data_IF_716014326867
#
_entry.id   IF_716014326867
#
_cell.length_a   1.000
_cell.length_b   1.000
_cell.length_c   1.000
_cell.angle_alpha   90.00
_cell.angle_beta   90.00
_cell.angle_gamma   90.00
#
_symmetry.space_group_name_H-M   'P 1'
#
loop_
_entity.id
_entity.type
_entity.pdbx_description
1 polymer ?
#
# COMPACT_ATOMS: atom_id res chain seq x y z
N UNK A 1 5.49 -27.39 10.30
CA UNK A 1 4.72 -26.89 8.97
C UNK A 1 3.13 -27.48 9.39
N UNK A 2 2.18 -26.90 10.07
CA UNK A 2 0.76 -27.52 9.94
C UNK A 2 -0.18 -26.51 10.94
N UNK A 3 0.23 -24.90 10.48
CA UNK A 3 -0.69 -24.18 11.25
C UNK A 3 -0.97 -22.99 10.40
N UNK A 4 -0.47 -22.99 9.12
CA UNK A 4 -1.31 -22.05 8.08
C UNK A 4 -2.53 -22.99 7.70
N UNK A 5 -2.67 -24.47 7.31
CA UNK A 5 -3.60 -24.94 6.79
C UNK A 5 -5.18 -24.67 7.88
N UNK A 6 -5.24 -24.63 9.09
CA UNK A 6 -6.49 -24.13 10.19
C UNK A 6 -7.16 -23.32 10.05
N UNK A 7 -6.94 -22.61 10.02
CA UNK A 7 -7.13 -20.89 9.97
C UNK A 7 -8.39 -20.80 8.84
N UNK A 8 -8.20 -21.18 7.72
CA UNK A 8 -9.20 -21.14 6.50
C UNK A 8 -10.33 -22.14 6.32
N UNK A 9 -10.34 -23.28 7.03
CA UNK A 9 -11.30 -24.62 7.35
C UNK A 9 -12.31 -23.89 7.95
N UNK A 10 -13.76 -24.03 7.55
CA UNK A 10 -15.02 -23.99 7.96
C UNK A 10 -15.65 -25.24 8.02
N UNK A 11 -15.71 -25.77 8.98
CA UNK A 11 -16.95 -26.98 9.67
C UNK A 11 -18.43 -26.80 8.59
N UNK A 12 -18.74 -28.20 8.10
CA UNK A 12 -20.29 -28.19 7.44
C UNK A 12 -21.00 -28.79 8.47
N UNK A 13 -22.01 -28.12 8.32
CA UNK A 13 -22.97 -29.40 9.03
C UNK A 13 -23.36 -30.54 8.84
N UNK A 14 -22.97 -31.08 7.61
CA UNK A 14 -22.99 -31.89 6.71
C UNK A 14 -22.01 -32.67 6.53
N UNK A 15 -20.75 -32.61 7.56
CA UNK A 15 -19.58 -33.21 7.30
C UNK A 15 -18.52 -32.65 6.11
N UNK A 16 -18.96 -32.15 5.34
CA UNK A 16 -17.67 -31.31 4.04
C UNK A 16 -17.06 -30.00 4.73
N UNK A 17 -15.82 -29.82 4.68
CA UNK A 17 -14.97 -28.84 5.16
C UNK A 17 -14.51 -27.97 4.04
N UNK A 18 -14.94 -26.74 3.87
CA UNK A 18 -14.43 -25.71 2.73
C UNK A 18 -13.12 -24.84 3.37
N UNK A 19 -12.42 -25.28 2.11
CA UNK A 19 -11.03 -24.06 1.95
C UNK A 19 -11.48 -22.80 1.31
N UNK A 20 -10.77 -21.26 1.88
CA UNK A 20 -10.94 -20.02 1.79
C UNK A 20 -9.96 -19.81 0.53
N UNK A 21 -9.77 -19.73 -0.80
CA UNK A 21 -9.07 -19.17 -1.43
C UNK A 21 -9.06 -17.60 -1.84
N UNK A 22 -8.59 -17.04 -1.73
CA UNK A 22 -8.22 -15.09 -1.59
C UNK A 22 -6.90 -14.89 -2.69
N UNK A 23 -7.55 -14.31 -3.63
CA UNK A 23 -6.63 -13.04 -4.28
C UNK A 23 -6.68 -11.74 -4.62
N UNK A 24 -5.91 -10.49 -3.87
CA UNK A 24 -6.09 -9.94 -4.15
C UNK A 24 -5.33 -8.77 -5.15
N UNK A 25 -6.42 -7.85 -5.83
CA UNK A 25 -5.73 -7.00 -6.81
C UNK A 25 -5.48 -5.57 -6.28
N UNK A 26 -4.42 -4.64 -6.27
CA UNK A 26 -4.08 -3.56 -5.50
C UNK A 26 -3.73 -2.61 -6.33
N UNK A 27 -4.47 -1.44 -6.32
CA UNK A 27 -4.41 -0.29 -7.40
C UNK A 27 -3.20 0.69 -6.13
N UNK A 28 -2.18 1.48 -6.79
CA UNK A 28 -1.85 2.05 -5.87
C UNK A 28 -1.07 3.64 -6.89
N UNK A 29 -1.35 4.67 -6.22
CA UNK A 29 -1.38 6.07 -6.94
C UNK A 29 0.24 6.31 -6.29
N UNK A 30 1.28 6.36 -7.40
CA UNK A 30 2.35 7.01 -7.48
C UNK A 30 2.78 8.52 -6.72
N UNK A 31 3.13 8.63 -6.17
CA UNK A 31 4.30 9.87 -5.68
C UNK A 31 4.67 10.52 -6.76
N UNK A 32 4.27 10.80 -8.08
CA UNK A 32 4.83 11.55 -8.91
C UNK A 32 4.36 13.55 -9.13
N UNK A 33 5.26 14.16 -9.36
CA UNK A 33 4.81 15.05 -9.46
C UNK A 33 3.72 15.68 -10.90
N UNK A 34 4.17 14.78 -11.81
CA UNK A 34 3.61 14.85 -13.35
C UNK A 34 2.73 13.48 -13.38
N UNK A 35 1.84 13.52 -13.80
CA UNK A 35 1.11 12.87 -14.70
C UNK A 35 1.57 11.91 -15.70
N UNK A 36 0.84 10.42 -15.59
CA UNK A 36 1.13 9.41 -16.68
C UNK A 36 2.15 9.75 -17.72
N UNK A 37 1.27 10.05 -18.67
CA UNK A 37 2.00 10.42 -20.06
C UNK A 37 1.62 12.27 -20.32
N UNK A 38 1.30 12.97 -19.11
CA UNK A 38 1.96 14.49 -19.69
C UNK A 38 2.60 15.31 -18.34
N UNK A 39 2.87 16.61 -18.42
CA UNK A 39 3.21 17.26 -17.67
C UNK A 39 2.14 18.19 -16.66
N UNK A 40 1.05 17.84 -16.72
CA UNK A 40 0.20 18.09 -15.62
C UNK A 40 0.49 17.25 -14.45
N UNK A 41 0.23 18.35 -13.16
CA UNK A 41 0.25 18.15 -12.22
C UNK A 41 -0.53 16.77 -11.42
N UNK A 42 0.13 16.04 -11.12
CA UNK A 42 -0.61 15.05 -10.06
C UNK A 42 -1.04 14.68 -8.96
N UNK A 43 -0.68 16.15 -8.08
CA UNK A 43 -1.35 16.56 -7.27
C UNK A 43 -2.58 17.09 -7.27
N UNK A 44 -3.92 16.46 -7.14
CA UNK A 44 -5.23 16.57 -7.62
C UNK A 44 -6.17 16.81 -6.71
N UNK A 45 -5.30 16.43 -5.26
CA UNK A 45 -6.93 16.13 -3.94
C UNK A 45 -7.46 17.43 -3.09
N UNK A 46 -6.74 18.62 -3.88
CA UNK A 46 -7.31 19.77 -3.11
C UNK A 46 -7.29 20.61 -4.37
N UNK A 47 -7.26 20.96 -5.42
CA UNK A 47 -7.25 21.38 -6.43
C UNK A 47 -8.97 21.90 -6.97
N UNK A 48 -9.22 23.01 -7.28
CA UNK A 48 -10.41 22.89 -8.06
C UNK A 48 -10.46 21.89 -9.42
N UNK A 49 -11.94 21.30 -9.53
CA UNK A 49 -12.22 20.76 -10.36
C UNK A 49 -11.67 20.88 -11.80
N UNK A 50 -11.49 20.17 -12.40
CA UNK A 50 -10.75 20.58 -14.25
C UNK A 50 -9.74 21.65 -14.26
N UNK A 51 -9.04 21.87 -13.69
CA UNK A 51 -7.17 22.69 -13.46
C UNK A 51 -6.54 22.15 -13.76
N UNK A 52 -6.22 20.91 -13.87
CA UNK A 52 -5.22 20.30 -13.54
C UNK A 52 -5.07 19.08 -14.93
N UNK A 53 -5.45 19.64 -16.24
CA UNK A 53 -5.88 19.25 -17.37
C UNK A 53 -5.35 19.89 -18.58
N UNK A 54 -4.73 18.93 -19.22
CA UNK A 54 -4.34 19.69 -21.27
C UNK A 54 -5.04 18.49 -22.25
N UNK A 55 -4.61 19.00 -23.33
CA UNK A 55 -5.24 18.35 -24.08
C UNK A 55 -4.77 16.65 -24.71
N UNK A 56 -3.74 16.44 -23.84
CA UNK A 56 -3.09 15.16 -23.76
C UNK A 56 -3.86 14.13 -22.92
N UNK A 57 -3.98 14.83 -21.37
CA UNK A 57 -4.97 13.97 -20.69
C UNK A 57 -6.27 14.31 -20.79
N UNK A 58 -6.87 14.93 -21.47
CA UNK A 58 -7.89 15.09 -21.88
C UNK A 58 -8.41 14.23 -23.47
N UNK A 59 -7.26 13.58 -24.32
CA UNK A 59 -7.55 12.67 -25.35
C UNK A 59 -7.74 13.77 -26.45
N UNK A 60 -7.55 14.52 -26.62
CA UNK A 60 -8.03 15.91 -27.95
C UNK A 60 -7.41 15.14 -28.84
N UNK A 61 -7.74 14.69 -30.23
CA UNK A 61 -7.59 14.43 -31.20
C UNK A 61 -5.65 15.13 -31.74
N UNK A 62 -4.82 14.42 -32.26
CA UNK A 62 -3.38 14.66 -32.39
C UNK A 62 -2.53 14.97 -31.69
N UNK A 63 -2.95 14.52 -30.57
CA UNK A 63 -1.77 14.63 -28.88
C UNK A 63 -1.20 13.42 -29.06
N UNK A 64 0.16 13.03 -28.41
CA UNK A 64 0.76 12.13 -28.40
C UNK A 64 1.28 11.97 -26.92
N UNK A 65 0.94 10.86 -26.04
CA UNK A 65 1.07 10.67 -24.72
C UNK A 65 3.24 10.27 -24.90
N UNK A 66 3.74 10.85 -23.49
CA UNK A 66 5.25 10.99 -22.97
C UNK A 66 5.33 9.81 -21.81
N UNK A 67 5.78 8.92 -21.72
CA UNK A 67 5.96 7.91 -19.99
C UNK A 67 6.60 8.58 -19.23
N UNK A 68 5.96 8.73 -18.19
CA UNK A 68 7.17 9.81 -16.87
C UNK A 68 7.82 8.35 -16.30
N UNK A 69 9.29 9.22 -16.38
CA UNK A 69 10.51 8.02 -16.34
C UNK A 69 10.13 7.52 -14.50
N UNK A 70 9.81 8.97 -13.97
CA UNK A 70 9.76 8.56 -12.09
C UNK A 70 8.47 7.52 -12.07
N UNK A 71 7.66 7.49 -12.62
CA UNK A 71 6.59 6.83 -12.32
C UNK A 71 7.41 5.00 -12.97
N UNK A 72 7.89 4.88 -13.82
CA UNK A 72 8.33 3.50 -13.91
C UNK A 72 9.66 3.24 -13.17
N UNK A 73 10.26 4.03 -12.72
CA UNK A 73 11.64 4.17 -11.37
C UNK A 73 10.51 3.39 -9.85
N UNK A 74 9.37 3.99 -9.68
CA UNK A 74 8.58 3.49 -8.75
C UNK A 74 8.37 2.16 -9.02
N UNK A 75 7.81 2.23 -9.83
CA UNK A 75 6.99 0.57 -10.29
C UNK A 75 8.35 -0.47 -10.24
N UNK A 76 9.53 -0.12 -11.32
CA UNK A 76 10.25 -0.93 -10.90
C UNK A 76 11.27 -1.27 -9.59
N UNK A 77 11.09 -0.39 -9.01
CA UNK A 77 11.69 0.06 -7.19
C UNK A 77 10.55 -1.09 -6.40
N UNK A 78 9.32 -0.90 -6.99
CA UNK A 78 8.25 -1.89 -6.00
C UNK A 78 8.20 -3.46 -6.67
N UNK A 79 8.91 -3.87 -8.03
CA UNK A 79 8.82 -5.03 -8.55
C UNK A 79 10.19 -5.56 -7.75
N UNK A 80 10.96 -4.48 -7.75
CA UNK A 80 12.44 -5.16 -6.79
C UNK A 80 11.94 -5.58 -5.50
N UNK A 81 11.32 -5.03 -4.63
CA UNK A 81 10.95 -4.79 -3.37
C UNK A 81 10.08 -6.27 -3.05
N UNK A 82 9.39 -6.39 -4.13
CA UNK A 82 8.59 -7.59 -4.27
C UNK A 82 9.43 -8.66 -5.29
N UNK A 83 11.01 -9.00 -4.73
CA UNK A 83 11.39 -9.83 -5.60
C UNK A 83 11.39 -10.26 -6.86
N UNK A 84 10.19 -9.79 -7.80
CA UNK A 84 9.54 -9.71 -8.67
C UNK A 84 10.76 -9.86 -9.96
N UNK A 85 10.95 -10.83 -11.13
CA UNK A 85 11.52 -10.43 -12.36
C UNK A 85 11.46 -9.57 -13.27
N UNK A 86 12.59 -8.71 -13.85
CA UNK A 86 12.08 -7.49 -14.44
C UNK A 86 12.42 -7.52 -16.23
N UNK A 87 11.17 -8.14 -16.98
CA UNK A 87 11.53 -8.60 -18.36
C UNK A 87 12.34 -7.37 -19.05
N UNK A 88 13.27 -7.72 -19.78
CA UNK A 88 14.08 -6.67 -20.69
C UNK A 88 13.30 -6.11 -21.33
N UNK A 89 11.97 -6.33 -21.77
CA UNK A 89 11.06 -5.42 -22.51
C UNK A 89 10.00 -5.25 -21.88
N UNK A 90 9.18 -4.51 -21.91
CA UNK A 90 7.15 -4.45 -21.64
C UNK A 90 6.93 -3.31 -22.74
N UNK A 91 5.63 -3.47 -22.85
CA UNK A 91 4.91 -2.28 -23.60
C UNK A 91 3.58 -1.62 -22.57
N UNK A 92 3.40 -0.95 -23.11
CA UNK A 92 1.97 -0.45 -23.31
C UNK A 92 0.55 -0.71 -23.94
N UNK A 93 -0.67 -1.03 -23.36
CA UNK A 93 -1.50 -1.60 -24.23
C UNK A 93 -2.90 -0.83 -23.88
N UNK A 94 -3.91 -0.07 -25.28
CA UNK A 94 -5.32 -0.26 -24.57
C UNK A 94 -6.00 -0.93 -24.31
N UNK A 95 -6.68 -0.51 -23.02
CA UNK A 95 -8.26 -0.95 -22.31
C UNK A 95 -8.78 -0.59 -22.71
N UNK A 96 -9.85 -0.73 -23.46
CA UNK A 96 -10.98 0.05 -24.39
C UNK A 96 -12.31 -0.62 -23.62
N UNK A 97 -12.62 0.63 -22.68
CA UNK A 97 -13.89 0.79 -22.55
C UNK A 97 -14.28 2.05 -22.19
N UNK A 98 -15.70 2.37 -22.01
CA UNK A 98 -16.51 3.78 -22.25
C UNK A 98 -16.84 4.13 -20.94
N UNK A 99 -16.30 5.49 -20.26
CA UNK A 99 -17.29 5.74 -19.33
C UNK A 99 -16.71 6.96 -18.97
N UNK A 100 -17.47 8.14 -18.59
CA UNK A 100 -17.37 9.34 -18.08
C UNK A 100 -16.56 10.33 -18.22
N UNK A 101 -16.00 9.57 -17.18
CA UNK A 101 -14.47 9.92 -16.77
C UNK A 101 -13.15 9.09 -17.16
N UNK A 102 -13.17 8.77 -18.44
CA UNK A 102 -12.18 8.35 -18.95
C UNK A 102 -12.70 9.23 -20.43
N UNK A 103 -12.18 10.57 -20.92
CA UNK A 103 -12.32 10.86 -21.63
C UNK A 103 -12.02 10.07 -23.34
N UNK A 104 -11.03 9.88 -23.43
CA UNK A 104 -10.21 8.99 -24.72
C UNK A 104 -10.94 7.59 -24.87
N UNK A 105 -11.39 7.24 -24.23
CA UNK A 105 -12.58 5.94 -24.38
C UNK A 105 -11.93 4.72 -24.41
N UNK A 106 -10.48 4.80 -23.63
CA UNK A 106 -9.57 3.71 -23.36
C UNK A 106 -8.43 4.44 -22.15
N UNK A 107 -8.31 3.45 -21.72
CA UNK A 107 -7.15 3.65 -20.62
C UNK A 107 -5.55 3.01 -21.29
N UNK A 108 -4.78 3.61 -21.22
CA UNK A 108 -3.05 3.28 -21.07
C UNK A 108 -2.94 2.16 -19.87
N UNK A 109 -2.70 0.95 -20.67
CA UNK A 109 -2.12 0.05 -19.52
C UNK A 109 -1.17 -0.87 -19.85
N UNK A 110 -0.82 -2.02 -18.66
CA UNK A 110 0.04 -3.30 -19.35
C UNK A 110 -0.68 -4.25 -19.47
N UNK A 111 -0.85 -5.49 -20.48
CA UNK A 111 -1.67 -6.59 -20.46
C UNK A 111 -0.51 -7.71 -20.55
N UNK A 112 -0.21 -8.05 -21.68
CA UNK A 112 0.65 -8.87 -21.69
C UNK A 112 2.66 -9.25 -21.52
N UNK A 113 2.89 -7.99 -21.73
CA UNK A 113 4.09 -7.61 -20.98
C UNK A 113 4.30 -6.79 -20.30
N UNK A 114 4.10 -7.12 -18.71
CA UNK A 114 4.09 -6.06 -17.86
C UNK A 114 5.56 -5.52 -17.07
N UNK A 115 5.25 -4.75 -16.58
CA UNK A 115 7.03 -4.28 -16.00
C UNK A 115 7.70 -5.30 -14.85
N UNK A 116 6.89 -6.31 -14.20
CA UNK A 116 7.40 -6.72 -13.03
C UNK A 116 6.52 -8.27 -13.18
N UNK A 117 7.20 -9.23 -12.82
CA UNK A 117 6.72 -10.70 -12.77
C UNK A 117 6.76 -11.87 -11.85
N UNK A 118 6.56 -12.52 -11.13
CA UNK A 118 6.58 -13.60 -10.28
C UNK A 118 7.55 -12.96 -9.17
N UNK A 119 7.16 -12.77 -8.37
CA UNK A 119 7.27 -12.27 -7.33
C UNK A 119 6.43 -12.92 -5.56
N UNK A 120 7.03 -12.33 -4.35
CA UNK A 120 6.18 -12.66 -3.27
C UNK A 120 6.29 -11.45 -2.61
N UNK A 121 5.40 -11.80 -1.29
CA UNK A 121 5.46 -10.81 -0.22
C UNK A 121 5.15 -11.77 1.04
N UNK A 122 5.95 -11.00 1.98
CA UNK A 122 6.26 -11.74 3.29
C UNK A 122 5.09 -10.87 3.96
N UNK A 123 4.45 -11.38 5.23
CA UNK A 123 3.75 -10.47 6.09
C UNK A 123 3.94 -11.57 7.14
N UNK A 124 2.96 -10.87 8.34
CA UNK A 124 3.14 -11.60 9.77
C UNK A 124 1.87 -11.74 10.16
N UNK A 125 1.04 -12.52 10.84
CA UNK A 125 0.10 -12.92 11.14
C UNK A 125 0.44 -13.79 12.56
N UNK A 126 -0.50 -13.12 13.75
CA UNK A 126 -0.50 -14.22 15.48
C UNK A 126 1.47 -13.89 15.14
N UNK A 127 2.25 -13.34 15.04
CA UNK A 127 3.58 -13.48 14.98
C UNK A 127 4.26 -14.94 14.33
N UNK A 128 3.65 -15.43 13.05
CA UNK A 128 3.77 -16.36 12.36
C UNK A 128 3.94 -15.78 10.92
N UNK A 129 5.68 -16.20 10.03
CA UNK A 129 5.57 -15.43 9.19
C UNK A 129 4.61 -16.19 8.14
N UNK A 130 4.18 -15.47 7.16
CA UNK A 130 3.28 -15.90 6.19
C UNK A 130 3.91 -15.38 4.63
N UNK A 131 3.95 -15.85 3.35
CA UNK A 131 4.25 -15.78 2.07
C UNK A 131 3.07 -15.64 1.16
N UNK A 132 2.58 -15.01 0.32
CA UNK A 132 1.65 -15.01 -1.18
C UNK A 132 2.66 -14.39 -1.88
N UNK A 133 2.47 -15.28 -3.11
CA UNK A 133 2.94 -14.53 -4.40
C UNK A 133 2.40 -13.51 -5.36
N UNK A 134 3.23 -12.90 -6.12
CA UNK A 134 2.83 -11.56 -7.45
C UNK A 134 3.16 -12.35 -8.18
N UNK A 135 2.02 -12.17 -8.83
CA UNK A 135 1.65 -12.62 -10.49
C UNK A 135 2.56 -11.42 -11.37
N UNK A 136 2.28 -10.31 -10.74
CA UNK A 136 2.51 -9.01 -11.88
C UNK A 136 2.79 -7.89 -10.89
N UNK A 137 3.35 -6.71 -11.37
CA UNK A 137 3.18 -5.47 -10.90
C UNK A 137 3.21 -4.85 -12.98
N UNK A 138 2.47 -3.92 -13.07
CA UNK A 138 2.10 -3.19 -14.23
C UNK A 138 2.07 -2.08 -14.23
N UNK A 139 1.74 -1.02 -15.21
CA UNK A 139 1.58 0.41 -14.39
C UNK A 139 0.28 0.49 -15.70
N UNK A 140 -0.28 1.89 -15.30
CA UNK A 140 -1.90 2.39 -15.77
C UNK A 140 -1.81 3.70 -15.36
N UNK A 141 -2.89 4.62 -16.04
CA UNK A 141 -2.97 6.11 -15.63
C UNK A 141 -4.38 5.65 -14.75
N UNK A 142 -4.35 6.11 -13.76
CA UNK A 142 -6.16 6.80 -13.26
C UNK A 142 -7.16 7.33 -14.46
N UNK A 143 -8.41 7.33 -13.92
CA UNK A 143 -9.69 7.60 -14.36
C UNK A 143 -9.40 9.15 -13.91
N UNK A 144 -10.64 9.70 -14.36
CA UNK A 144 -11.47 10.63 -13.47
C UNK A 144 -11.89 10.20 -12.43
N UNK A 145 -12.69 11.65 -11.42
CA UNK A 145 -13.34 11.27 -10.22
C UNK A 145 -15.21 11.68 -11.15
N UNK A 146 -16.42 10.57 -10.65
CA UNK A 146 -17.16 10.63 -11.58
C UNK A 146 -18.10 10.67 -10.41
N UNK A 147 -18.67 11.91 -9.73
CA UNK A 147 -19.60 12.05 -8.84
C UNK A 147 -21.33 12.39 -9.17
N UNK A 148 -22.32 10.96 -9.02
CA UNK A 148 -23.43 11.03 -8.99
C UNK A 148 -24.39 11.92 -8.29
N UNK A 149 -25.32 12.53 -8.88
CA UNK A 149 -26.22 13.77 -7.95
C UNK A 149 -27.61 13.94 -8.69
N UNK A 150 -28.27 14.25 -8.17
CA UNK A 150 -29.60 14.98 -8.46
C UNK A 150 -30.05 16.12 -8.21
N UNK A 151 -30.86 16.55 -9.01
CA UNK A 151 -31.61 17.96 -9.50
C UNK A 151 -32.05 18.00 -7.94
N UNK A 152 -32.30 19.01 -7.30
CA UNK A 152 -33.30 19.23 -6.26
C UNK A 152 -34.43 19.41 -6.66
N UNK A 153 -34.93 19.89 -7.45
CA UNK A 153 -36.04 20.51 -8.06
C UNK A 153 -36.74 19.63 -9.03
N UNK A 154 -36.40 18.94 -9.56
CA UNK A 154 -36.54 17.98 -10.73
C UNK A 154 -36.43 16.42 -10.39
N UNK A 155 -35.39 15.86 -9.79
CA UNK A 155 -35.01 15.16 -9.12
C UNK A 155 -34.59 14.03 -10.63
N UNK A 156 -33.64 14.75 -11.56
CA UNK A 156 -33.12 14.20 -12.59
C UNK A 156 -32.13 14.16 -11.90
N UNK A 157 -31.39 12.68 -12.22
CA UNK A 157 -29.86 12.49 -12.35
C UNK A 157 -28.89 13.09 -12.89
N UNK A 158 -28.06 13.26 -12.72
CA UNK A 158 -26.67 13.56 -13.32
C UNK A 158 -25.37 13.36 -13.07
N UNK A 159 -24.71 13.12 -13.91
CA UNK A 159 -22.93 13.37 -13.01
C UNK A 159 -21.69 14.38 -13.43
N UNK A 160 -21.02 14.88 -12.32
CA UNK A 160 -20.20 15.60 -12.36
C UNK A 160 -18.95 15.28 -12.73
N UNK A 161 -18.04 15.55 -13.50
CA UNK A 161 -16.49 15.19 -14.07
C UNK A 161 -15.79 15.68 -13.42
N UNK A 162 -14.75 15.30 -12.87
CA UNK A 162 -13.33 15.97 -12.64
C UNK A 162 -12.38 14.95 -13.14
N UNK A 163 -11.87 15.72 -14.42
CA UNK A 163 -10.34 14.81 -14.89
C UNK A 163 -9.34 15.62 -14.27
N UNK A 164 -9.00 16.25 -12.78
CA UNK A 164 -7.74 16.29 -12.42
C UNK A 164 -7.00 14.77 -11.87
N UNK A 165 -7.75 14.09 -11.45
CA UNK A 165 -7.08 12.57 -11.57
C UNK A 165 -6.97 11.73 -12.75
N UNK A 166 -7.52 11.71 -13.94
CA UNK A 166 -7.20 11.41 -15.16
C UNK A 166 -5.84 11.46 -15.92
N UNK A 167 -5.17 10.58 -15.93
CA UNK A 167 -3.87 10.30 -16.17
C UNK A 167 -2.72 10.66 -15.05
N UNK A 168 -3.42 10.33 -13.44
CA UNK A 168 -2.20 9.96 -12.76
C UNK A 168 -1.32 8.45 -12.88
N UNK A 169 -0.72 8.53 -12.02
CA UNK A 169 0.33 7.15 -12.73
C UNK A 169 -0.10 5.86 -11.46
N UNK A 170 -0.93 5.19 -12.06
CA UNK A 170 -1.31 3.96 -11.21
C UNK A 170 -0.43 2.98 -11.57
N UNK A 171 -0.21 2.00 -10.45
CA UNK A 171 0.37 0.84 -10.59
C UNK A 171 -0.29 -0.27 -9.94
N UNK A 172 -0.54 -1.17 -10.53
CA UNK A 172 -1.85 -2.67 -10.23
C UNK A 172 -0.49 -3.67 -10.11
N UNK A 173 -1.33 -4.19 -8.83
CA UNK A 173 -0.28 -5.19 -8.13
C UNK A 173 -1.30 -5.97 -7.89
N UNK A 174 -1.03 -7.42 -9.09
CA UNK A 174 -1.82 -8.42 -8.98
C UNK A 174 -1.29 -9.70 -8.04
N UNK A 175 -1.47 -10.20 -6.69
CA UNK A 175 -1.28 -11.42 -6.14
C UNK A 175 -1.83 -12.73 -6.62
N UNK A 176 -0.98 -13.84 -6.14
CA UNK A 176 -1.66 -15.20 -6.28
C UNK A 176 -2.70 -15.58 -5.36
N UNK A 177 -3.83 -16.07 -5.65
CA UNK A 177 -4.93 -16.76 -4.82
C UNK A 177 -4.47 -17.17 -3.24
N UNK A 178 -3.45 -17.10 -3.27
CA UNK A 178 -2.65 -17.70 -1.87
C UNK A 178 -3.04 -17.60 -0.62
N UNK A 179 -4.34 -17.00 0.03
CA UNK A 179 -4.37 -16.00 1.15
C UNK A 179 -5.74 -16.92 1.53
N UNK A 180 -6.04 -17.41 2.43
CA UNK A 180 -6.91 -18.78 2.82
C UNK A 180 -7.92 -18.16 4.32
N UNK A 181 -7.96 -16.85 4.59
CA UNK A 181 -8.07 -16.05 5.48
C UNK A 181 -8.23 -14.70 5.42
N UNK A 182 -9.47 -13.93 5.85
CA UNK A 182 -9.80 -12.62 5.97
C UNK A 182 -8.59 -11.55 6.65
N UNK A 183 -8.23 -12.79 7.76
CA UNK A 183 -7.12 -11.75 8.44
C UNK A 183 -5.75 -12.07 7.72
N UNK A 184 -5.63 -12.76 6.97
CA UNK A 184 -4.67 -12.80 6.16
C UNK A 184 -4.46 -11.70 5.31
N UNK A 185 -6.02 -11.35 4.19
CA UNK A 185 -6.30 -10.64 3.50
C UNK A 185 -5.70 -9.11 3.86
N UNK A 186 -5.95 -8.64 5.43
CA UNK A 186 -5.81 -7.97 6.07
C UNK A 186 -3.89 -7.45 6.39
N UNK A 187 -3.49 -8.69 6.50
CA UNK A 187 -1.88 -8.80 7.45
C UNK A 187 -1.29 -8.19 6.10
N UNK A 188 -1.54 -8.72 4.91
CA UNK A 188 -0.50 -8.55 3.30
C UNK A 188 -1.40 -7.05 2.55
N UNK A 189 -2.00 -6.69 3.59
CA UNK A 189 -2.04 -5.42 2.44
C UNK A 189 -1.50 -4.77 3.39
N UNK A 190 -1.81 -4.51 4.75
CA UNK A 190 -1.02 -3.85 5.60
C UNK A 190 0.77 -3.80 5.72
N UNK A 191 1.15 -5.13 5.29
CA UNK A 191 2.45 -5.21 4.71
C UNK A 191 2.91 -4.45 3.41
N UNK A 192 1.98 -4.50 2.25
CA UNK A 192 1.75 -4.22 0.99
C UNK A 192 2.32 -2.75 1.25
N UNK A 193 1.61 -2.03 1.53
CA UNK A 193 1.01 -0.74 2.31
C UNK A 193 2.66 -0.13 2.98
N UNK A 194 3.07 -0.70 3.98
CA UNK A 194 4.10 -0.81 4.49
C UNK A 194 4.97 -0.58 3.77
N UNK A 195 5.62 -1.29 2.51
CA UNK A 195 6.75 -1.48 1.79
C UNK A 195 6.71 -0.23 1.02
N UNK A 196 4.95 0.16 0.17
CA UNK A 196 5.01 1.17 -0.38
C UNK A 196 5.40 2.72 -0.12
N UNK A 197 5.47 2.66 1.25
CA UNK A 197 5.24 4.21 1.86
C UNK A 197 6.92 3.86 2.39
N UNK A 198 7.60 2.86 2.94
CA UNK A 198 8.94 2.61 2.83
C UNK A 198 9.99 3.28 1.94
N UNK A 199 9.61 2.78 0.41
CA UNK A 199 9.96 3.09 -0.44
C UNK A 199 9.91 4.32 -1.29
N UNK A 200 9.01 5.05 -0.08
CA UNK A 200 8.29 6.39 -0.44
C UNK A 200 7.74 6.31 -2.15
N UNK A 201 6.88 5.55 -2.27
CA UNK A 201 6.50 5.25 -4.06
C UNK A 201 4.98 5.63 -3.99
N UNK A 202 4.29 5.56 -2.89
CA UNK A 202 2.72 5.70 -2.16
C UNK A 202 2.94 6.14 -1.39
N UNK A 203 2.08 6.87 -1.06
CA UNK A 203 1.40 7.72 0.39
C UNK A 203 0.56 6.07 0.62
N UNK A 204 0.10 5.12 0.28
CA UNK A 204 -0.86 3.98 0.87
C UNK A 204 -1.79 4.45 1.32
N UNK A 205 -2.83 5.57 0.72
CA UNK A 205 -4.08 6.09 1.71
C UNK A 205 -5.46 5.29 1.23
N UNK A 206 -6.11 4.66 1.69
CA UNK A 206 -7.20 4.36 0.91
C UNK A 206 -8.43 4.98 1.20
N UNK A 207 -8.18 6.17 2.01
CA UNK A 207 -9.46 7.05 2.53
C UNK A 207 -9.75 7.99 1.53
N UNK A 208 -8.84 8.23 0.59
CA UNK A 208 -7.75 9.36 -0.36
C UNK A 208 -8.14 8.82 -1.68
N UNK A 209 -8.39 7.33 -1.77
CA UNK A 209 -8.21 6.58 -2.63
C UNK A 209 -6.92 6.20 -3.04
N UNK A 210 -5.76 6.77 -2.58
CA UNK A 210 -4.51 6.75 -3.45
C UNK A 210 -4.01 5.65 -3.30
N UNK A 211 -4.76 4.12 -2.75
CA UNK A 211 -4.55 2.82 -2.47
C UNK A 211 -6.29 1.88 -2.53
N UNK A 212 -6.67 1.16 -3.36
CA UNK A 212 -7.45 0.82 -3.90
C UNK A 212 -7.00 -0.77 -3.75
N UNK A 213 -8.18 -1.57 -2.91
CA UNK A 213 -8.19 -3.02 -3.39
C UNK A 213 -9.34 -3.57 -3.73
N UNK A 214 -9.46 -4.96 -4.68
CA UNK A 214 -10.20 -5.54 -5.41
C UNK A 214 -9.84 -6.76 -4.38
N UNK A 215 -11.02 -7.85 -4.23
CA UNK A 215 -10.45 -8.93 -3.78
C UNK A 215 -11.64 -9.63 -4.37
N UNK A 216 -11.06 -11.20 -4.78
CA UNK A 216 -11.34 -11.78 -5.33
C UNK A 216 -11.53 -13.30 -4.15
N UNK A 217 -12.75 -13.71 -4.56
CA UNK A 217 -13.08 -14.90 -3.31
C UNK A 217 -13.86 -16.41 -3.78
N UNK A 218 -13.44 -17.20 -3.36
CA UNK A 218 -13.98 -18.84 -3.28
C UNK A 218 -13.35 -20.04 -2.50
N UNK A 219 -14.95 -20.50 -2.52
CA UNK A 219 -14.91 -21.37 -1.05
C UNK A 219 -14.28 -22.87 -2.13
N UNK A 220 -13.59 -23.64 -1.81
CA UNK A 220 -13.11 -25.32 -2.43
C UNK A 220 -12.98 -26.12 -1.14
N UNK A 221 -14.21 -27.40 -1.90
CA UNK A 221 -13.48 -28.30 -0.44
C UNK A 221 -12.40 -28.67 -0.53
N UNK A 222 -12.14 -29.04 1.02
CA UNK A 222 -10.38 -28.94 1.70
C UNK A 222 -9.65 -30.18 0.87
N UNK A 223 -8.38 -30.31 0.02
CA UNK A 223 -8.06 -30.50 -0.50
C UNK A 223 -8.16 -31.32 -2.27
N UNK A 224 -9.03 -30.35 -2.26
CA UNK A 224 -9.50 -29.79 -3.98
C UNK A 224 -8.39 -28.79 -4.61
N UNK A 225 -7.86 -29.46 -5.63
CA UNK A 225 -6.93 -28.18 -6.33
C UNK A 225 -7.52 -27.51 -7.59
N UNK A 226 -9.33 -27.78 -7.58
CA UNK A 226 -10.05 -27.53 -8.63
C UNK A 226 -10.39 -25.79 -7.68
N UNK A 227 -10.55 -24.84 -8.12
CA UNK A 227 -10.91 -23.32 -7.33
C UNK A 227 -12.11 -23.15 -7.70
N UNK A 228 -13.17 -23.26 -6.65
CA UNK A 228 -14.70 -22.62 -6.73
C UNK A 228 -14.91 -21.47 -7.78
N UNK A 229 -16.41 -21.09 -7.83
CA UNK A 229 -16.35 -19.54 -8.97
C UNK A 229 -16.02 -18.61 -7.83
N UNK A 230 -15.48 -17.62 -8.76
CA UNK A 230 -14.87 -16.75 -8.20
C UNK A 230 -15.97 -16.06 -8.30
N UNK A 231 -16.07 -15.10 -7.27
CA UNK A 231 -16.38 -13.53 -6.47
C UNK A 231 -15.63 -12.30 -6.41
N UNK A 232 -15.71 -11.11 -7.03
CA UNK A 232 -15.06 -10.49 -6.54
C UNK A 232 -15.39 -9.30 -5.89
N UNK A 233 -15.25 -8.68 -5.17
CA UNK A 233 -15.53 -7.57 -4.34
C UNK A 233 -15.06 -6.55 -4.48
N UNK A 234 -15.64 -5.71 -4.41
CA UNK A 234 -15.35 -3.97 -4.94
C UNK A 234 -15.65 -2.66 -3.43
N UNK A 235 -15.36 -1.84 -3.58
CA UNK A 235 -15.83 -0.72 -2.64
C UNK A 235 -15.14 -0.87 -1.18
N UNK A 236 -14.50 -1.50 -1.40
CA UNK A 236 -13.47 -1.75 0.41
C UNK A 236 -12.68 -0.43 0.42
N UNK A 237 -12.84 0.53 1.18
CA UNK A 237 -12.49 1.82 1.52
C UNK A 237 -11.46 1.90 2.58
N UNK A 238 -11.20 0.49 3.51
CA UNK A 238 -10.16 0.50 4.48
C UNK A 238 -9.72 -1.22 4.06
N UNK A 239 -8.61 -1.53 5.32
CA UNK A 239 -8.14 -2.51 5.20
C UNK A 239 -9.33 -3.82 6.03
N UNK A 240 -9.92 -2.82 6.95
CA UNK A 240 -10.87 -3.35 7.84
C UNK A 240 -12.34 -3.79 7.14
N UNK A 241 -12.43 -2.95 6.29
CA UNK A 241 -13.70 -3.13 5.50
C UNK A 241 -13.50 -4.22 4.32
N UNK A 242 -12.05 -4.31 3.86
CA UNK A 242 -11.50 -5.56 3.23
C UNK A 242 -12.38 -7.17 4.13
N UNK A 243 -11.42 -7.13 5.11
CA UNK A 243 -11.63 -8.23 6.40
C UNK A 243 -13.07 -8.32 6.45
N UNK A 244 -13.81 -7.73 6.56
CA UNK A 244 -15.40 -7.66 7.04
C UNK A 244 -15.98 -8.15 6.06
N UNK A 245 -15.51 -7.44 4.46
CA UNK A 245 -16.23 -8.02 3.04
C UNK A 245 -16.02 -9.53 2.86
N UNK A 246 -14.82 -10.14 3.27
CA UNK A 246 -14.45 -11.54 2.94
C UNK A 246 -14.89 -12.20 4.12
N UNK A 247 -15.01 -12.16 5.03
CA UNK A 247 -15.75 -12.92 6.39
C UNK A 247 -17.14 -13.32 5.96
N UNK A 248 -17.55 -12.03 5.56
CA UNK A 248 -19.34 -11.92 5.08
C UNK A 248 -19.20 -12.99 3.88
N UNK A 249 -18.47 -12.89 2.45
CA UNK A 249 -18.48 -13.85 2.01
C UNK A 249 -18.33 -15.40 2.27
N UNK A 250 -16.77 -15.29 3.14
CA UNK A 250 -17.08 -16.94 3.26
C UNK A 250 -18.42 -17.47 4.00
N UNK A 251 -19.25 -16.43 4.93
CA UNK A 251 -20.36 -17.22 5.47
C UNK A 251 -21.70 -17.25 4.58
N UNK A 252 -21.31 -16.57 3.60
CA UNK A 252 -22.54 -16.40 2.63
C UNK A 252 -22.51 -17.43 1.83
N UNK A 253 -21.35 -17.78 1.07
CA UNK A 253 -20.84 -18.75 0.39
C UNK A 253 -21.37 -19.84 0.58
N UNK A 254 -20.84 -20.57 1.93
CA UNK A 254 -21.16 -21.41 2.77
C UNK A 254 -22.10 -21.96 3.14
N UNK A 255 -22.88 -21.15 3.23
CA UNK A 255 -24.68 -21.19 3.64
C UNK A 255 -24.96 -21.68 2.18
N UNK A 256 -24.54 -21.08 0.89
CA UNK A 256 -25.20 -21.29 0.07
C UNK A 256 -25.02 -22.91 -0.65
N UNK A 257 -23.58 -23.08 -0.35
CA UNK A 257 -23.09 -24.75 -0.41
C UNK A 257 -23.50 -25.46 0.27
N UNK A 258 -23.81 -25.41 1.70
CA UNK A 258 -24.05 -26.28 2.70
C UNK A 258 -26.06 -26.61 2.12
N UNK A 259 -26.64 -25.84 1.71
CA UNK A 259 -27.76 -26.01 1.62
C UNK A 259 -27.73 -26.29 -0.56
N UNK A 260 -26.40 -27.13 -0.60
CA UNK A 260 -26.74 -27.81 -2.12
C UNK A 260 -26.46 -26.82 -3.08
N UNK A 261 -26.47 -25.16 -3.16
CA UNK A 261 -26.92 -23.95 -4.01
C UNK A 261 -25.55 -24.00 -4.82
N UNK A 262 -25.29 -23.07 -5.77
CA UNK A 262 -23.98 -22.82 -6.73
C UNK A 262 -23.91 -21.84 -6.46
N UNK A 263 -22.48 -21.01 -6.12
CA UNK A 263 -22.01 -19.44 -6.63
C UNK A 263 -21.81 -19.26 -7.89
N UNK A 264 -22.72 -18.27 -8.19
CA UNK A 264 -22.34 -17.63 -9.69
C UNK A 264 -20.92 -16.56 -9.69
N UNK A 265 -20.38 -16.57 -10.83
CA UNK A 265 -19.44 -15.91 -10.83
C UNK A 265 -19.94 -14.57 -10.80
N UNK A 266 -19.93 -13.96 -9.89
CA UNK A 266 -20.25 -12.02 -10.07
C UNK A 266 -19.60 -11.18 -9.34
N UNK A 267 -19.85 -9.63 -10.09
CA UNK A 267 -19.23 -8.69 -8.96
C UNK A 267 -20.18 -8.36 -7.69
N UNK A 268 -19.32 -8.25 -6.85
CA UNK A 268 -20.10 -7.40 -5.44
C UNK A 268 -19.94 -6.36 -5.13
N UNK A 269 -20.69 -5.62 -4.60
CA UNK A 269 -19.76 -4.47 -3.99
C UNK A 269 -20.33 -4.45 -2.26
N UNK A 270 -19.30 -4.17 -1.58
CA UNK A 270 -18.96 -3.74 -0.16
C UNK A 270 -20.23 -2.71 -0.07
N UNK A 271 -20.87 -3.17 1.04
CA UNK A 271 -21.89 -1.86 1.82
C UNK A 271 -21.62 -1.57 3.27
N UNK A 272 -20.85 -0.51 3.25
CA UNK A 272 -20.74 -0.60 5.06
C UNK A 272 -21.82 -0.36 6.08
N UNK A 273 -22.71 0.44 5.41
CA UNK A 273 -23.64 0.61 6.37
C UNK A 273 -24.64 -0.66 6.57
N UNK A 274 -24.48 -1.38 5.58
CA UNK A 274 -25.50 -3.00 5.70
C UNK A 274 -24.78 -4.15 6.25
N UNK A 275 -23.42 -3.69 6.21
CA UNK A 275 -22.13 -4.75 6.71
C UNK A 275 -21.97 -6.37 5.77
N UNK A 276 -22.72 -5.60 4.43
CA UNK A 276 -22.64 -6.88 3.44
C UNK A 276 -22.32 -6.41 2.05
N UNK A 277 -21.85 -7.45 1.79
CA UNK A 277 -22.00 -7.30 -0.25
C UNK A 277 -23.46 -7.46 -1.20
N UNK A 278 -23.37 -6.34 -2.04
CA UNK A 278 -24.88 -6.50 -2.99
C UNK A 278 -24.06 -7.02 -4.34
N UNK A 279 -24.94 -7.85 -5.22
CA UNK A 279 -24.61 -7.74 -6.44
C UNK A 279 -24.55 -6.83 -6.71
N UNK A 280 -23.47 -6.52 -7.95
CA UNK A 280 -23.74 -5.57 -9.06
C UNK A 280 -23.50 -6.15 -10.85
N UNK A 281 -22.85 -6.89 -10.95
CA UNK A 281 -22.76 -7.35 -12.39
C UNK A 281 -22.90 -8.75 -12.34
N UNK A 282 -23.77 -9.79 -13.21
CA UNK A 282 -23.27 -11.25 -13.59
C UNK A 282 -21.81 -11.11 -14.24
N UNK A 283 -21.35 -12.18 -14.98
CA UNK A 283 -19.94 -12.61 -15.89
C UNK A 283 -20.61 -12.38 -16.96
N UNK A 284 -21.96 -12.44 -17.65
CA UNK A 284 -22.34 -12.11 -18.68
C UNK A 284 -22.28 -10.92 -19.49
N UNK A 285 -22.38 -9.82 -18.20
CA UNK A 285 -21.94 -8.41 -18.75
C UNK A 285 -20.63 -7.73 -18.40
N UNK A 286 -19.68 -9.15 -18.42
CA UNK A 286 -18.03 -8.55 -18.59
C UNK A 286 -18.20 -7.83 -20.00
N UNK A 287 -17.15 -6.75 -19.43
CA UNK A 287 -16.57 -5.94 -20.81
C UNK A 287 -15.34 -7.20 -21.53
N UNK A 288 -15.58 -6.85 -22.68
CA UNK A 288 -14.33 -7.11 -23.87
C UNK A 288 -13.96 -5.97 -23.47
N UNK A 289 -12.21 -6.00 -23.24
CA UNK A 289 -11.46 -4.70 -23.21
C UNK A 289 -10.88 -5.05 -24.57
N UNK A 290 -10.72 -5.48 -25.63
CA UNK A 290 -10.30 -5.65 -26.61
C UNK A 290 -8.65 -5.20 -26.61
N UNK A 291 -7.80 -5.54 -26.12
CA UNK A 291 -6.66 -5.18 -25.77
C UNK A 291 -5.69 -4.96 -27.08
N UNK A 292 -4.89 -3.99 -27.70
CA UNK A 292 -4.27 -4.15 -28.54
C UNK A 292 -2.88 -3.01 -27.89
N UNK A 293 -1.35 -3.05 -28.67
CA UNK A 293 -0.13 -2.08 -28.25
C UNK A 293 -0.94 -0.98 -28.62
N UNK A 294 -0.79 0.03 -27.78
CA UNK A 294 -0.71 1.64 -27.85
C UNK A 294 0.44 1.84 -28.76
N UNK A 295 -0.19 2.48 -29.92
CA UNK A 295 0.48 2.69 -31.61
C UNK A 295 1.55 4.52 -30.71
N UNK A 296 1.24 5.00 -29.95
CA UNK A 296 1.94 5.91 -29.93
C UNK A 296 3.09 6.09 -28.19
N UNK A 297 3.08 4.58 -28.28
CA UNK A 297 4.19 4.36 -27.28
C UNK A 297 5.25 3.02 -27.56
N UNK A 298 6.75 3.50 -27.61
CA UNK A 298 7.30 2.07 -28.36
C UNK A 298 7.26 1.98 -27.08
N UNK A 299 7.37 0.07 -27.04
CA UNK A 299 8.25 -0.68 -26.36
C UNK A 299 9.03 0.07 -25.63
N UNK A 300 9.09 -0.30 -24.04
CA UNK A 300 9.98 0.32 -23.15
C UNK A 300 11.38 -1.16 -22.98
N UNK A 301 12.66 -0.37 -22.94
CA UNK A 301 13.52 -1.41 -22.97
C UNK A 301 14.16 -1.52 -21.54
N UNK A 302 14.17 -2.23 -20.76
CA UNK A 302 14.92 -2.54 -18.87
C UNK A 302 15.96 -3.09 -19.15
N UNK A 303 17.15 -1.81 -19.78
CA UNK A 303 18.55 -2.03 -19.76
C UNK A 303 19.06 -2.53 -18.21
N UNK A 304 19.45 -3.77 -18.64
CA UNK A 304 20.30 -4.28 -16.86
C UNK A 304 20.84 -3.62 -15.72
N UNK A 305 21.98 -2.83 -16.31
CA UNK A 305 22.42 -1.60 -15.41
C UNK A 305 21.65 -0.64 -14.93
N UNK A 306 20.78 -0.50 -15.91
CA UNK A 306 19.57 0.66 -14.96
C UNK A 306 19.12 -0.34 -14.10
N UNK A 307 18.57 -1.01 -13.87
CA UNK A 307 17.58 -1.84 -12.79
C UNK A 307 18.17 -2.52 -11.64
N UNK A 308 19.57 -2.66 -12.69
CA UNK A 308 20.69 -3.03 -10.84
C UNK A 308 21.17 -1.45 -10.10
N UNK A 309 21.21 -0.02 -10.75
CA UNK A 309 21.39 1.38 -10.41
C UNK A 309 20.25 1.60 -9.34
N UNK A 310 18.69 0.58 -9.76
CA UNK A 310 18.08 1.10 -9.11
C UNK A 310 17.90 0.71 -7.85
N UNK A 311 18.56 -0.50 -8.15
CA UNK A 311 18.34 -2.16 -7.02
C UNK A 311 19.70 -1.29 -5.69
N UNK A 312 20.39 -0.73 -6.28
CA UNK A 312 21.53 -0.37 -5.45
C UNK A 312 21.24 0.83 -4.54
N UNK A 313 20.39 1.70 -5.09
CA UNK A 313 19.58 2.54 -4.52
C UNK A 313 18.59 2.63 -3.88
N UNK A 314 17.47 1.42 -3.83
CA UNK A 314 16.45 1.10 -2.84
C UNK A 314 16.66 0.83 -1.37
N UNK A 315 15.63 1.63 -0.96
CA UNK A 315 15.80 1.66 0.70
C UNK A 315 15.75 0.33 1.35
N UNK A 316 16.60 0.43 2.62
CA UNK A 316 16.11 -1.12 3.41
C UNK A 316 14.76 -1.14 3.74
N UNK A 317 14.42 -2.80 3.02
CA UNK A 317 13.00 -2.75 3.68
C UNK A 317 12.18 -3.20 4.91
N UNK A 318 11.15 -2.98 5.50
CA UNK A 318 11.12 -2.87 6.58
C UNK A 318 11.39 -4.64 7.49
N UNK A 319 10.83 -5.49 6.73
CA UNK A 319 11.18 -6.84 7.18
C UNK A 319 12.61 -6.74 7.92
N UNK A 320 13.78 -6.96 6.95
CA UNK A 320 15.06 -7.07 6.79
C UNK A 320 15.89 -6.14 7.85
N UNK A 321 15.26 -4.80 8.17
CA UNK A 321 15.48 -3.41 9.47
C UNK A 321 14.95 -3.99 10.59
N UNK A 322 13.81 -4.58 10.60
CA UNK A 322 13.64 -4.82 11.87
C UNK A 322 14.52 -6.60 12.30
N UNK A 323 14.82 -7.28 11.77
CA UNK A 323 15.70 -8.29 11.55
C UNK A 323 16.85 -7.57 12.30
N UNK A 324 17.71 -6.77 11.45
CA UNK A 324 18.68 -6.22 11.83
C UNK A 324 18.84 -5.54 12.82
N UNK A 325 17.75 -4.95 13.49
CA UNK A 325 17.49 -4.42 15.19
C UNK A 325 17.37 -5.01 15.96
N UNK A 326 16.80 -6.55 15.69
CA UNK A 326 17.37 -7.15 16.34
C UNK A 326 18.42 -8.02 16.72
N UNK A 327 19.08 -8.61 16.01
CA UNK A 327 20.32 -8.92 15.42
C UNK A 327 21.52 -7.95 16.10
N UNK A 328 21.08 -6.67 15.50
CA UNK A 328 22.72 -5.95 15.33
C UNK A 328 22.48 -5.00 16.89
N UNK A 329 21.46 -4.83 17.42
CA UNK A 329 21.18 -3.48 18.50
C UNK A 329 20.65 -4.67 19.53
N UNK A 330 20.66 -5.85 19.67
CA UNK A 330 19.42 -6.75 20.66
C UNK A 330 18.41 -6.31 21.09
N UNK A 331 17.81 -5.74 19.94
CA UNK A 331 16.28 -4.98 20.62
C UNK A 331 15.11 -6.79 20.97
N UNK A 332 14.36 -6.36 21.65
CA UNK A 332 13.28 -7.54 21.35
C UNK A 332 12.27 -6.84 20.23
N UNK A 333 11.70 -8.32 19.82
CA UNK A 333 10.97 -8.41 18.28
C UNK A 333 10.12 -7.18 18.21
N UNK A 334 8.91 -6.76 19.30
CA UNK A 334 8.07 -5.73 19.54
C UNK A 334 8.74 -4.34 19.05
N UNK A 335 9.75 -4.04 20.09
CA UNK A 335 10.46 -2.63 19.91
C UNK A 335 10.63 -2.92 18.34
N UNK A 336 11.48 -3.51 17.91
CA UNK A 336 11.96 -3.48 16.53
C UNK A 336 10.68 -3.12 15.41
N UNK A 337 9.56 -4.29 16.06
CA UNK A 337 8.59 -3.89 14.82
C UNK A 337 8.28 -2.34 15.13
N UNK A 338 7.47 -1.52 16.21
CA UNK A 338 7.34 -0.46 16.29
C UNK A 338 8.61 0.73 15.86
N UNK A 339 9.53 0.23 16.15
CA UNK A 339 10.99 1.42 15.33
C UNK A 339 10.60 1.11 13.71
N UNK A 340 10.42 -0.01 12.86
CA UNK A 340 10.24 0.06 11.94
C UNK A 340 9.04 0.07 10.85
N UNK A 341 7.88 0.67 11.83
CA UNK A 341 6.61 0.75 11.24
C UNK A 341 6.61 1.08 10.15
N UNK A 342 7.40 2.30 10.55
CA UNK A 342 7.73 4.06 9.99
C UNK A 342 9.06 4.51 9.28
N UNK A 343 9.26 4.36 7.92
CA UNK A 343 10.76 5.04 7.35
C UNK A 343 11.56 5.95 8.14
N UNK A 344 10.64 7.07 8.28
CA UNK A 344 11.02 8.19 9.20
C UNK A 344 11.13 8.07 10.55
N UNK A 345 10.63 6.98 11.22
CA UNK A 345 10.87 6.67 12.62
C UNK A 345 12.29 5.66 12.95
N UNK A 346 12.01 4.64 11.80
CA UNK A 346 13.67 4.05 12.27
C UNK A 346 14.83 5.10 11.84
N UNK A 347 14.86 5.80 10.58
CA UNK A 347 15.84 6.73 10.46
C UNK A 347 15.84 7.52 11.58
N UNK A 348 15.19 8.22 12.15
CA UNK A 348 15.02 9.09 13.35
C UNK A 348 16.19 8.11 14.64
N UNK A 349 15.18 7.14 14.56
CA UNK A 349 16.26 6.06 15.89
C UNK A 349 17.65 5.58 15.70
N UNK A 350 17.90 5.65 14.16
CA UNK A 350 19.53 4.98 13.95
C UNK A 350 20.32 6.48 13.95
N UNK A 351 19.56 7.87 13.31
CA UNK A 351 20.07 8.67 13.69
C UNK A 351 20.59 9.43 15.07
N UNK A 352 19.92 9.37 15.84
CA UNK A 352 20.19 9.01 17.60
C UNK A 352 20.82 8.41 18.11
N UNK A 353 20.85 6.86 17.47
CA UNK A 353 21.28 5.85 18.37
C UNK A 353 22.91 6.52 17.99
N UNK A 354 23.38 6.66 16.90
CA UNK A 354 24.88 6.92 16.79
C UNK A 354 25.41 5.24 16.30
N UNK A 355 26.51 5.56 15.87
CA UNK A 355 27.57 4.61 15.41
C UNK A 355 28.54 3.69 16.43
N UNK A 356 27.96 3.93 17.65
CA UNK A 356 28.89 3.29 18.45
C UNK A 356 28.01 3.03 19.48
N UNK A 357 27.59 2.33 18.93
CA UNK A 357 25.89 1.61 19.96
C UNK A 357 26.01 0.07 20.78
N UNK A 358 26.39 0.66 22.58
CA UNK A 358 25.75 -0.91 23.10
C UNK A 358 24.16 -1.27 22.90
N UNK A 359 24.47 -2.42 23.18
CA UNK A 359 22.74 -2.91 23.57
C UNK A 359 22.15 -1.77 24.51
N UNK A 360 22.52 -1.37 25.50
CA UNK A 360 21.83 -0.52 26.42
C UNK A 360 21.61 0.48 25.75
N UNK A 361 22.49 1.11 25.25
CA UNK A 361 22.17 2.51 24.74
C UNK A 361 21.18 2.39 23.29
N UNK A 362 20.39 1.23 22.60
CA UNK A 362 19.69 0.83 21.81
C UNK A 362 18.88 0.86 22.52
N UNK A 363 18.62 0.09 23.90
CA UNK A 363 17.41 0.13 24.59
C UNK A 363 16.59 1.53 25.20
N UNK A 364 17.77 2.08 25.73
CA UNK A 364 17.61 3.24 26.43
C UNK A 364 16.81 4.14 25.36
N UNK A 365 17.28 4.49 23.93
CA UNK A 365 17.08 5.33 22.71
C UNK A 365 15.83 4.69 22.49
N UNK A 366 15.55 3.64 22.12
CA UNK A 366 14.21 2.65 22.35
C UNK A 366 12.85 3.59 22.85
N UNK A 367 13.43 3.32 24.31
CA UNK A 367 12.74 3.80 25.04
C UNK A 367 12.29 5.03 25.28
N UNK A 368 12.94 6.34 24.90
CA UNK A 368 12.53 7.66 24.62
C UNK A 368 11.80 7.45 23.46
N UNK A 369 12.41 6.85 22.40
CA UNK A 369 11.79 7.34 21.27
C UNK A 369 10.05 7.25 21.33
N UNK A 370 9.84 5.49 21.63
CA UNK A 370 8.52 4.77 21.44
C UNK A 370 7.74 5.36 22.89
N UNK A 371 8.21 5.89 23.67
CA UNK A 371 7.98 6.57 25.12
C UNK A 371 7.54 7.93 24.71
N UNK A 372 8.55 9.19 25.15
CA UNK A 372 7.90 10.05 25.57
C UNK A 372 8.37 10.81 23.43
N UNK A 373 8.87 10.68 23.12
CA UNK A 373 8.62 11.26 21.70
C UNK A 373 7.58 10.48 20.84
N UNK A 374 7.12 9.55 21.08
CA UNK A 374 5.95 9.09 20.34
C UNK A 374 4.48 9.98 21.00
N UNK A 375 4.67 10.49 22.13
CA UNK A 375 3.74 11.13 23.16
C UNK A 375 3.63 12.63 23.08
N UNK A 376 4.89 13.12 22.15
CA UNK A 376 4.44 14.32 22.26
C UNK A 376 4.79 14.55 20.09
N UNK A 377 4.78 13.59 19.74
CA UNK A 377 4.88 13.78 18.05
C UNK A 377 3.69 12.98 17.32
N UNK A 378 2.40 13.64 17.50
CA UNK A 378 1.07 12.42 16.73
C UNK A 378 1.71 12.26 15.43
N UNK A 379 2.14 12.85 14.51
CA UNK A 379 2.26 12.14 13.23
C UNK A 379 3.85 11.36 12.85
N UNK A 380 3.77 10.08 13.13
CA UNK A 380 4.91 9.61 13.29
C UNK A 380 5.87 9.83 11.87
N UNK A 381 5.23 10.07 10.70
CA UNK A 381 5.78 10.30 9.50
C UNK A 381 6.43 11.95 9.17
N UNK A 382 6.31 12.53 10.46
CA UNK A 382 6.39 13.90 10.13
C UNK A 382 7.60 13.66 11.59
N UNK A 383 8.05 12.82 12.04
CA UNK A 383 9.13 12.57 13.14
C UNK A 383 10.13 13.35 13.00
N UNK A 384 10.60 13.36 11.70
CA UNK A 384 11.69 14.13 10.94
C UNK A 384 11.98 15.80 11.04
N UNK A 385 10.85 16.07 11.30
CA UNK A 385 10.59 17.65 11.36
C UNK A 385 9.77 18.20 12.67
N UNK A 386 10.42 17.29 13.66
CA UNK A 386 10.27 17.55 14.84
C UNK A 386 11.46 18.39 15.38
N UNK A 387 10.73 19.95 16.23
CA UNK A 387 11.71 20.27 16.81
C UNK A 387 13.14 19.50 17.59
N UNK A 388 12.78 18.43 18.32
CA UNK A 388 13.62 17.90 18.61
C UNK A 388 14.12 16.42 17.61
N UNK A 389 15.56 17.14 17.12
CA UNK A 389 16.12 16.57 16.46
C UNK A 389 17.05 15.33 16.57
N UNK A 390 17.31 14.10 16.34
CA UNK A 390 17.99 12.90 16.57
C UNK A 390 19.17 13.08 17.74
N UNK A 391 20.02 14.21 16.74
CA UNK A 391 21.08 14.83 17.46
C UNK A 391 20.99 15.26 18.85
N UNK A 392 19.88 16.05 19.00
CA UNK A 392 19.61 16.57 20.53
C UNK A 392 18.82 15.53 21.93
N UNK A 393 17.97 15.11 20.99
CA UNK A 393 17.68 13.43 22.10
C UNK A 393 19.30 12.88 22.03
N UNK A 394 20.19 12.21 21.35
CA UNK A 394 21.41 11.55 21.47
C UNK A 394 22.24 12.39 22.49
N UNK A 395 22.10 13.63 22.68
CA UNK A 395 22.94 14.56 23.49
C UNK A 395 22.06 14.77 24.71
N UNK A 396 20.88 14.42 25.16
CA UNK A 396 20.16 14.17 26.23
C UNK A 396 20.63 12.68 27.05
N UNK A 397 20.47 11.70 26.19
CA UNK A 397 20.74 10.51 26.19
C UNK A 397 22.18 10.39 26.75
N UNK A 398 22.98 10.73 26.44
CA UNK A 398 24.54 11.08 26.54
C UNK A 398 24.64 11.89 28.18
N UNK A 399 24.08 12.47 28.67
CA UNK A 399 24.11 13.35 29.87
C UNK A 399 23.46 12.53 30.34
N UNK A 400 22.30 11.69 30.48
CA UNK A 400 21.90 10.83 31.31
C UNK A 400 22.43 9.44 31.72
N UNK A 401 23.34 9.17 30.17
CA UNK A 401 23.89 7.74 30.68
C UNK A 401 25.45 7.95 30.89
N UNK A 402 25.84 9.20 31.24
CA UNK A 402 26.99 9.41 32.01
C UNK A 402 26.77 9.48 33.33
N UNK A 403 25.71 10.09 33.83
CA UNK A 403 25.17 10.01 35.14
C UNK A 403 25.56 11.35 35.64
N UNK A 404 25.36 12.72 34.81
CA UNK A 404 24.88 13.95 35.23
C UNK A 404 24.15 14.48 35.42
N UNK A 405 22.85 13.93 34.87
CA UNK A 405 21.52 13.90 34.93
C UNK A 405 20.95 12.84 35.38
N UNK A 406 20.06 12.47 36.67
CA UNK A 406 18.78 11.59 36.23
C UNK A 406 17.86 11.50 35.64
N UNK A 407 17.13 10.53 35.61
CA UNK A 407 15.51 10.33 34.72
C UNK A 407 14.70 11.45 35.14
N UNK A 408 14.49 11.58 36.08
CA UNK A 408 13.49 13.26 36.44
C UNK A 408 13.99 14.13 35.85
N UNK A 409 15.29 14.55 35.56
CA UNK A 409 16.15 15.91 34.85
C UNK A 409 15.80 15.56 33.73
N UNK A 410 15.76 14.28 33.13
CA UNK A 410 15.99 14.17 31.98
C UNK A 410 14.69 14.36 30.91
N UNK A 411 13.48 13.83 31.50
CA UNK A 411 12.12 14.30 31.36
C UNK A 411 11.94 15.78 31.39
N UNK A 412 12.77 16.22 32.20
CA UNK A 412 12.17 17.64 32.14
C UNK A 412 13.24 18.78 30.74
N UNK A 413 14.38 18.37 30.89
CA UNK A 413 15.06 18.61 29.72
C UNK A 413 14.35 18.46 28.23
N UNK A 414 13.86 17.14 28.16
CA UNK A 414 13.04 16.84 26.90
C UNK A 414 11.85 17.72 26.78
N UNK A 415 11.30 18.00 27.57
CA UNK A 415 9.78 18.52 27.63
C UNK A 415 10.72 20.08 26.90
N UNK A 416 11.49 21.08 27.66
CA UNK A 416 12.16 21.81 27.51
C UNK A 416 12.89 22.22 25.94
N UNK A 417 13.18 20.93 25.56
CA UNK A 417 14.10 20.71 24.27
C UNK A 417 12.81 20.75 22.73
N UNK A 418 11.98 20.72 23.37
CA UNK A 418 10.89 21.13 22.27
C UNK A 418 10.63 22.56 22.27
N UNK A 419 10.36 23.43 23.41
CA UNK A 419 10.05 24.83 23.53
C UNK A 419 11.39 25.36 23.46
N UNK A 420 12.67 25.15 23.06
CA UNK A 420 13.73 25.67 22.92
C UNK A 420 14.44 25.13 21.61
N UNK A 421 14.30 25.08 20.23
CA UNK A 421 15.09 24.59 19.35
C UNK A 421 16.41 24.79 19.21
N UNK A 422 16.98 26.16 19.43
CA UNK A 422 18.09 26.53 19.42
C UNK A 422 19.22 25.93 20.61
N UNK A 423 18.45 25.46 21.90
CA UNK A 423 19.11 24.98 23.20
C UNK A 423 19.70 23.81 22.72
N UNK A 424 20.84 23.11 23.11
CA UNK A 424 20.98 21.91 23.23
C UNK A 424 20.78 21.17 25.00
N UNK A 425 20.63 20.01 25.13
CA UNK A 425 20.09 19.17 26.51
C UNK A 425 21.33 19.65 27.49
N UNK A 426 22.53 19.93 27.12
CA UNK A 426 23.86 20.35 28.24
C UNK A 426 23.42 21.79 28.50
N UNK A 427 23.32 22.82 27.51
CA UNK A 427 22.59 24.14 27.64
C UNK A 427 21.31 24.30 28.34
N UNK A 428 20.47 23.63 28.80
CA UNK A 428 19.33 23.64 29.14
C UNK A 428 19.92 23.40 30.81
N UNK A 429 20.32 22.21 30.56
CA UNK A 429 21.03 22.12 32.01
C UNK A 429 21.98 22.36 32.57
N UNK A 430 23.12 22.94 32.01
CA UNK A 430 23.84 24.35 32.91
C UNK A 430 22.85 25.69 33.23
N UNK A 431 21.87 26.12 32.36
CA UNK A 431 20.92 27.08 32.85
C UNK A 431 19.93 26.91 33.94
N UNK A 432 19.38 25.43 34.34
CA UNK A 432 19.09 25.07 35.38
C UNK A 432 19.74 24.51 36.80
N UNK A 433 21.04 25.02 36.79
CA UNK A 433 21.56 24.30 38.12
C UNK A 433 21.97 23.15 37.98
#
# INVERSE_FOLDING_TARGET
>A
MSTSAEAGMIERTTGTRYETVIGLEVHAQLLTKTKMFCGCSAEYFSAPPNTHVCPVCLGLPGVLPVVNRVAIEAATTTGLAFGCAIPPANKFDRKNYFYPDLPKGYQISQYDLPLAINGEITFTLNGVEQRAGITRVHMEEDTGKNMHASDPATGEGYSLVDLNRAGVPLMEIVGEPDLRSPAEASAYLTAMRQILRYLGVSSGNMEEGALRCDANISLRPVGSSTFGAKVEIKNMNSFRAVERALAYEVERQRAILDAGGTIPQETRGWNEDQGKTLSQRTKEEANDYRYFPEPDLPPLTMAADWVEAIRARMAELPARRRARFVADYGLREEDARLLTESRAVADYFEAALGSAASAERARLTTNWVTGPLFGAVSDREAIGASPLTPARLRGLLDLLESGQINRTVAVQVFEELFDSPDEDAAAIVRRKG
#
